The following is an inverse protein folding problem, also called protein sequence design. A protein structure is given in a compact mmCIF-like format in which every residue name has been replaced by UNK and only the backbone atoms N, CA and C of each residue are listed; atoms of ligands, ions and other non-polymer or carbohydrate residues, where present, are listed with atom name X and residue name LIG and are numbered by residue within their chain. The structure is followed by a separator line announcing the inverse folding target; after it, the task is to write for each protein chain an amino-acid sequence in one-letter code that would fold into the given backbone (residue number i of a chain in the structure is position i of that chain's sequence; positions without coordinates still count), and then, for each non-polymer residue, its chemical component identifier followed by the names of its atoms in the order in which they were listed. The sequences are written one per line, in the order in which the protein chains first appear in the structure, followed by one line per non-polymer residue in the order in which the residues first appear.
data_IF_807169966751
#
_entry.id   IF_807169966751
#
_cell.length_a   1.000
_cell.length_b   1.000
_cell.length_c   1.000
_cell.angle_alpha   90.00
_cell.angle_beta   90.00
_cell.angle_gamma   90.00
#
_symmetry.space_group_name_H-M   'P 1'
#
loop_
_entity.id
_entity.type
_entity.pdbx_description
1 polymer ?
#
# COMPACT_ATOMS: atom_id res chain seq x y z
N UNK A 1 13.31 -3.57 23.64
CA UNK A 1 13.55 -2.12 23.66
C UNK A 1 14.00 -1.84 22.12
N UNK A 2 15.44 -2.68 21.90
CA UNK A 2 16.45 -2.48 20.59
C UNK A 2 15.49 -2.55 19.26
N UNK A 3 15.35 -3.85 19.34
CA UNK A 3 14.53 -4.21 17.88
C UNK A 3 13.56 -2.55 17.37
N UNK A 4 13.04 -2.37 18.55
CA UNK A 4 11.72 -1.09 18.35
C UNK A 4 12.12 0.02 17.91
N UNK A 5 13.87 0.50 18.67
CA UNK A 5 14.74 1.68 18.40
C UNK A 5 14.91 1.41 17.02
N UNK A 6 15.58 -0.05 16.70
CA UNK A 6 16.31 0.14 15.42
C UNK A 6 15.63 0.28 13.75
N UNK A 7 13.74 -0.02 14.54
CA UNK A 7 12.93 0.77 13.01
C UNK A 7 12.41 2.06 13.34
N UNK A 8 12.82 2.38 14.67
CA UNK A 8 11.72 3.97 14.83
C UNK A 8 11.32 4.06 15.93
N UNK A 9 10.56 3.06 16.50
CA UNK A 9 9.70 3.17 17.21
C UNK A 9 10.04 3.75 18.87
N UNK A 10 10.23 5.42 18.50
CA UNK A 10 10.86 5.89 19.50
C UNK A 10 9.50 5.99 20.89
N UNK A 11 8.60 6.26 20.29
CA UNK A 11 7.57 6.49 21.47
C UNK A 11 7.59 5.26 22.55
N UNK A 12 7.66 4.15 21.71
CA UNK A 12 7.28 2.80 22.64
C UNK A 12 8.40 2.43 23.25
N UNK A 13 10.02 2.68 22.45
CA UNK A 13 10.89 2.78 23.47
C UNK A 13 10.96 3.98 24.63
N UNK A 14 10.19 5.51 24.37
CA UNK A 14 10.77 5.98 25.84
C UNK A 14 9.65 5.63 26.46
N UNK A 15 8.14 5.30 26.42
CA UNK A 15 7.67 4.47 27.39
C UNK A 15 8.10 3.76 28.18
N UNK A 16 8.81 2.66 27.23
CA UNK A 16 9.37 1.49 28.14
C UNK A 16 10.50 1.81 29.10
N UNK A 17 11.47 2.81 28.83
CA UNK A 17 12.30 3.43 29.48
C UNK A 17 11.74 3.97 30.81
N UNK A 18 11.04 5.11 30.65
CA UNK A 18 10.33 5.69 31.40
C UNK A 18 9.88 4.89 32.80
N UNK A 19 9.30 3.41 32.25
CA UNK A 19 8.82 2.09 33.17
C UNK A 19 9.84 1.62 33.80
N UNK A 20 10.92 1.77 33.20
CA UNK A 20 12.20 1.14 33.49
C UNK A 20 13.20 1.76 34.68
N UNK A 21 12.88 3.76 34.52
CA UNK A 21 13.35 4.23 35.36
C UNK A 21 12.36 4.77 36.58
N UNK A 22 11.10 4.24 36.49
CA UNK A 22 10.13 4.36 37.18
C UNK A 22 9.96 3.43 38.78
N UNK A 23 10.79 3.85 40.09
CA UNK A 23 11.21 3.32 41.22
C UNK A 23 10.47 3.65 42.14
N UNK A 24 10.25 2.91 43.24
CA UNK A 24 9.49 3.46 44.45
C UNK A 24 10.59 4.18 44.73
N UNK A 25 10.00 5.28 46.47
CA UNK A 25 10.96 6.22 46.57
C UNK A 25 11.39 6.03 47.66
N UNK A 26 11.77 4.86 48.34
CA UNK A 26 12.59 4.12 48.95
C UNK A 26 13.67 3.67 47.91
N UNK A 27 13.79 3.44 46.46
CA UNK A 27 14.87 3.01 46.07
C UNK A 27 16.02 3.80 45.35
N UNK A 28 15.07 5.07 45.08
CA UNK A 28 15.78 6.63 44.60
C UNK A 28 16.84 6.99 45.11
N UNK A 29 17.34 6.84 45.97
CA UNK A 29 18.85 7.77 46.89
C UNK A 29 19.76 6.67 46.34
N UNK A 30 19.81 5.26 45.91
CA UNK A 30 20.60 4.09 45.79
C UNK A 30 20.69 3.81 44.42
N UNK A 31 19.48 4.21 43.24
CA UNK A 31 19.37 4.59 41.97
C UNK A 31 19.78 5.73 41.15
N UNK A 32 19.66 6.80 41.56
CA UNK A 32 20.21 7.82 41.49
C UNK A 32 20.41 8.24 39.73
N UNK A 33 21.84 7.91 39.67
CA UNK A 33 22.74 7.90 38.38
C UNK A 33 22.41 6.87 37.61
N UNK A 34 21.71 5.38 38.00
CA UNK A 34 21.01 4.33 36.91
C UNK A 34 19.61 5.47 36.16
N UNK A 35 19.18 6.46 37.19
CA UNK A 35 17.56 7.12 36.51
C UNK A 35 18.41 8.00 35.93
N UNK A 36 19.51 8.90 35.75
CA UNK A 36 19.80 9.89 35.53
C UNK A 36 19.99 9.23 33.75
N UNK A 37 20.92 8.20 33.76
CA UNK A 37 21.23 7.60 32.66
C UNK A 37 19.92 7.11 31.86
N UNK A 38 19.11 6.35 32.51
CA UNK A 38 17.77 5.73 32.34
C UNK A 38 17.23 7.07 31.19
N UNK A 39 17.14 8.32 31.94
CA UNK A 39 16.16 9.41 31.38
C UNK A 39 17.17 10.20 30.25
N UNK A 40 18.58 10.42 30.29
CA UNK A 40 19.50 11.12 29.71
C UNK A 40 19.08 10.02 28.06
N UNK A 41 19.23 8.94 28.01
CA UNK A 41 18.62 8.04 27.09
C UNK A 41 17.98 8.43 26.47
N UNK A 42 16.63 8.89 27.42
CA UNK A 42 15.33 8.74 26.84
C UNK A 42 15.06 9.87 26.09
N UNK A 43 15.67 10.99 26.82
CA UNK A 43 15.28 12.39 26.13
C UNK A 43 16.33 12.65 24.74
N UNK A 44 17.46 11.73 24.90
CA UNK A 44 18.15 11.39 23.46
C UNK A 44 17.53 10.95 22.03
N UNK A 45 16.85 10.25 22.83
CA UNK A 45 15.76 9.33 21.96
C UNK A 45 14.65 10.22 21.53
N UNK A 46 13.86 10.58 22.68
CA UNK A 46 12.92 11.61 21.92
C UNK A 46 13.28 13.32 21.55
N UNK A 47 14.62 13.10 20.93
CA UNK A 47 14.80 14.22 20.18
C UNK A 47 15.39 14.67 19.23
N UNK A 48 15.33 12.88 18.64
CA UNK A 48 15.95 12.39 17.42
C UNK A 48 15.30 13.39 16.33
N UNK A 49 16.44 13.68 15.52
CA UNK A 49 16.09 14.52 14.00
C UNK A 49 15.07 13.85 13.00
N UNK A 50 13.99 14.65 12.61
CA UNK A 50 13.38 13.96 11.61
C UNK A 50 13.07 15.36 10.62
N UNK A 51 12.65 14.32 9.55
CA UNK A 51 12.89 15.34 8.14
C UNK A 51 11.71 15.27 7.91
N UNK A 52 10.65 16.01 8.07
CA UNK A 52 9.22 16.44 7.86
C UNK A 52 8.67 17.66 8.33
N UNK A 53 7.56 17.98 7.95
CA UNK A 53 6.71 19.43 7.47
C UNK A 53 6.29 20.01 9.73
N UNK A 54 5.91 18.90 10.12
CA UNK A 54 5.19 19.02 11.24
C UNK A 54 5.06 17.61 12.20
N UNK A 55 5.37 17.78 12.99
CA UNK A 55 4.65 16.03 14.11
C UNK A 55 3.46 16.98 14.95
N UNK A 56 2.31 15.66 15.13
CA UNK A 56 1.84 15.78 15.89
C UNK A 56 2.02 15.86 17.31
N UNK A 57 1.19 17.00 18.63
CA UNK A 57 1.54 17.16 19.47
C UNK A 57 1.94 16.13 20.40
N UNK A 58 1.78 14.71 20.03
CA UNK A 58 2.08 13.91 20.96
C UNK A 58 3.47 12.71 20.21
N UNK A 59 3.75 12.97 19.06
CA UNK A 59 5.13 12.35 18.44
C UNK A 59 6.17 12.78 18.64
N UNK A 60 7.44 12.39 19.14
CA UNK A 60 8.43 12.64 19.67
C UNK A 60 9.47 12.58 18.47
N UNK A 61 10.49 13.54 18.51
CA UNK A 61 11.35 14.14 17.38
C UNK A 61 11.29 15.49 17.23
N UNK A 62 12.37 15.67 16.67
CA UNK A 62 12.31 17.67 16.86
C UNK A 62 12.68 17.62 14.43
N UNK A 63 11.51 18.59 14.15
CA UNK A 63 11.60 18.64 12.80
C UNK A 63 11.99 19.22 12.32
N UNK A 64 12.37 19.06 10.57
CA UNK A 64 13.33 20.00 10.04
C UNK A 64 12.62 19.64 8.71
N UNK A 65 12.86 21.31 8.50
CA UNK A 65 12.35 21.16 6.73
C UNK A 65 13.62 20.75 5.46
N UNK A 66 14.15 21.65 6.01
CA UNK A 66 15.31 21.45 4.88
C UNK A 66 15.87 20.75 4.95
N UNK A 67 17.06 19.96 3.99
CA UNK A 67 18.14 18.74 4.26
C UNK A 67 19.43 19.51 4.97
N UNK A 68 19.60 21.24 4.65
CA UNK A 68 21.00 21.30 5.49
C UNK A 68 20.65 21.71 6.97
N UNK A 69 19.91 22.34 7.85
CA UNK A 69 19.25 21.74 8.88
C UNK A 69 19.43 20.56 9.53
N UNK A 70 18.62 20.30 8.80
CA UNK A 70 17.96 18.82 9.25
C UNK A 70 19.73 17.86 9.98
N UNK A 71 20.43 17.80 8.94
CA UNK A 71 22.05 17.31 8.63
C UNK A 71 22.46 17.84 9.64
N UNK A 72 22.59 19.53 9.98
CA UNK A 72 23.52 19.69 11.27
C UNK A 72 23.20 19.59 12.67
N UNK A 73 21.73 19.26 12.78
CA UNK A 73 20.97 18.92 13.79
C UNK A 73 21.36 17.53 13.65
N UNK A 74 21.15 16.49 13.10
CA UNK A 74 21.33 15.12 12.83
C UNK A 74 23.29 15.26 13.74
N UNK A 75 23.91 15.59 13.04
CA UNK A 75 24.98 15.09 13.39
C UNK A 75 25.37 16.16 14.62
N UNK A 76 24.49 17.09 15.53
CA UNK A 76 24.69 17.53 16.71
C UNK A 76 24.49 16.68 17.86
N UNK A 77 22.82 15.99 17.50
CA UNK A 77 22.54 14.83 18.12
C UNK A 77 23.45 13.75 18.04
N UNK A 78 23.88 13.00 17.37
CA UNK A 78 25.20 11.98 17.29
C UNK A 78 25.70 12.68 18.02
N UNK A 79 26.81 13.79 18.43
CA UNK A 79 27.81 14.10 18.66
C UNK A 79 27.23 14.31 20.48
N UNK A 80 25.97 14.87 20.86
CA UNK A 80 25.71 14.26 22.31
C UNK A 80 25.34 13.00 22.62
N UNK A 81 25.01 12.21 21.73
CA UNK A 81 25.07 10.51 22.62
C UNK A 81 26.77 10.07 22.27
N UNK A 82 27.46 10.40 21.47
CA UNK A 82 28.87 10.28 21.78
C UNK A 82 29.27 10.40 23.31
N UNK A 83 29.10 12.04 23.09
CA UNK A 83 29.57 12.28 24.85
C UNK A 83 28.88 11.75 25.78
N UNK A 84 27.46 11.27 25.64
CA UNK A 84 27.15 9.92 26.51
C UNK A 84 27.91 8.97 26.73
N UNK A 85 28.59 8.61 25.49
CA UNK A 85 28.59 7.08 25.48
C UNK A 85 30.06 7.10 26.04
N UNK A 86 30.61 8.18 26.39
CA UNK A 86 32.47 8.32 26.43
C UNK A 86 31.95 8.88 27.85
N UNK A 87 31.18 9.48 28.62
CA UNK A 87 30.61 9.75 30.32
C UNK A 87 31.68 8.41 31.56
N UNK A 88 31.71 9.33 32.12
CA UNK A 88 32.12 8.75 33.93
C UNK A 88 30.72 8.00 34.39
N UNK A 89 29.85 8.57 34.20
CA UNK A 89 28.89 7.79 34.63
C UNK A 89 28.62 6.49 34.22
N UNK A 90 29.17 5.47 33.56
CA UNK A 90 28.69 4.29 33.05
C UNK A 90 29.35 3.53 34.29
N UNK A 91 30.53 3.97 35.03
CA UNK A 91 31.23 3.86 35.70
C UNK A 91 30.99 3.59 37.24
N UNK A 92 29.89 4.48 37.36
CA UNK A 92 29.27 4.73 39.05
C UNK A 92 27.58 4.20 38.43
N UNK A 93 27.44 3.37 37.53
CA UNK A 93 26.25 2.85 37.53
C UNK A 93 26.50 1.09 37.51
N UNK A 94 25.53 0.78 38.86
CA UNK A 94 25.85 -0.54 39.41
C UNK A 94 25.03 -1.73 38.91
N UNK A 95 24.21 -0.91 38.49
CA UNK A 95 23.08 -2.10 38.25
C UNK A 95 23.37 -2.66 36.55
N UNK A 96 24.06 -3.70 36.53
CA UNK A 96 25.15 -4.36 35.20
C UNK A 96 23.58 -4.49 34.49
N UNK A 97 22.67 -4.83 34.55
CA UNK A 97 21.43 -5.57 33.41
C UNK A 97 21.37 -4.19 32.37
N UNK A 98 20.75 -2.80 33.34
CA UNK A 98 20.26 -1.78 32.73
C UNK A 98 21.73 -0.61 31.83
N UNK A 99 23.22 -0.90 32.64
CA UNK A 99 24.49 -0.56 32.30
C UNK A 99 24.55 -1.20 30.59
N UNK A 100 24.27 -2.20 30.62
CA UNK A 100 24.20 -3.30 29.39
C UNK A 100 23.32 -2.93 28.23
N UNK A 101 21.97 -2.42 28.91
CA UNK A 101 20.99 -2.35 28.39
C UNK A 101 20.85 -0.91 27.18
N UNK A 102 21.16 -0.30 28.07
CA UNK A 102 21.47 1.23 27.70
C UNK A 102 22.13 1.22 27.00
N UNK A 103 23.31 0.97 26.97
CA UNK A 103 24.93 1.00 25.90
C UNK A 103 24.39 0.36 24.60
N UNK A 104 23.68 -0.69 24.45
CA UNK A 104 23.11 -1.31 23.86
C UNK A 104 22.21 -0.07 22.72
N UNK A 105 21.64 0.12 23.37
CA UNK A 105 20.51 1.09 22.73
C UNK A 105 21.33 2.69 22.01
N UNK A 106 22.09 2.78 22.93
CA UNK A 106 23.52 4.05 22.63
C UNK A 106 24.24 3.57 21.30
N UNK A 107 24.43 2.17 20.94
CA UNK A 107 25.33 1.59 20.00
C UNK A 107 24.15 1.51 19.04
N UNK A 108 23.16 1.40 18.99
CA UNK A 108 22.07 1.21 18.01
C UNK A 108 22.44 2.86 17.10
N UNK A 109 22.09 4.08 18.34
CA UNK A 109 22.07 5.28 17.96
C UNK A 109 23.04 6.14 17.47
N UNK A 110 24.12 5.35 17.66
CA UNK A 110 25.54 5.36 16.84
C UNK A 110 25.39 5.02 15.78
N UNK A 111 25.23 4.30 15.41
CA UNK A 111 24.87 3.22 14.15
C UNK A 111 25.85 2.24 13.87
N UNK A 112 26.13 1.96 15.20
CA UNK A 112 26.86 0.12 15.41
C UNK A 112 26.37 -0.98 14.52
N UNK A 113 26.94 -1.08 13.16
CA UNK A 113 26.22 -2.20 12.18
C UNK A 113 25.76 -4.02 12.42
N UNK A 114 26.86 -4.09 13.85
CA UNK A 114 26.77 -5.31 14.55
C UNK A 114 25.67 -5.03 15.61
N UNK A 115 25.50 -4.40 16.13
CA UNK A 115 24.40 -4.24 17.18
C UNK A 115 23.25 -4.02 16.41
N UNK A 116 23.22 -3.46 15.29
CA UNK A 116 22.03 -3.06 14.10
C UNK A 116 21.56 -4.81 13.66
N UNK A 117 22.53 -5.30 13.28
CA UNK A 117 21.97 -6.58 12.79
C UNK A 117 21.46 -7.52 13.79
N UNK A 118 22.08 -7.44 15.12
CA UNK A 118 21.55 -8.46 16.19
C UNK A 118 20.40 -7.76 16.27
N UNK A 119 20.01 -6.33 16.32
CA UNK A 119 18.56 -5.80 17.37
C UNK A 119 17.57 -5.86 15.98
N UNK A 120 18.04 -6.45 14.38
CA UNK A 120 16.52 -6.28 13.86
C UNK A 120 16.45 -7.90 13.43
N UNK A 121 15.37 -8.39 12.59
CA UNK A 121 15.16 -9.60 12.10
C UNK A 121 15.25 -9.98 11.00
N UNK A 122 14.75 -9.26 10.04
CA UNK A 122 14.76 -9.19 8.65
C UNK A 122 15.40 -7.98 8.04
N UNK A 123 15.94 -8.29 6.62
CA UNK A 123 17.00 -7.45 6.13
C UNK A 123 15.86 -5.48 5.49
N UNK A 124 14.61 -5.40 5.57
CA UNK A 124 14.03 -4.75 5.43
C UNK A 124 14.40 -3.61 7.09
N UNK A 125 14.24 -4.09 8.00
CA UNK A 125 14.32 -3.65 8.96
C UNK A 125 15.67 -3.00 9.07
N UNK A 126 16.92 -4.20 8.90
CA UNK A 126 18.46 -3.59 9.26
C UNK A 126 18.45 -1.97 7.90
N UNK A 127 18.05 -2.27 6.90
CA UNK A 127 17.84 -1.35 5.91
C UNK A 127 16.79 -0.20 6.32
N UNK A 128 16.13 -0.23 6.83
CA UNK A 128 15.59 0.99 7.47
C UNK A 128 16.50 1.76 8.67
N UNK A 129 17.19 1.13 9.44
CA UNK A 129 18.11 1.14 10.86
C UNK A 129 19.27 2.17 10.24
N UNK A 130 19.82 1.53 8.80
CA UNK A 130 20.65 1.95 7.73
C UNK A 130 20.50 3.86 7.78
N UNK A 131 18.94 4.17 7.23
CA UNK A 131 18.50 5.39 6.82
C UNK A 131 18.66 6.15 8.25
N UNK A 132 17.94 5.87 9.22
CA UNK A 132 18.11 6.11 10.86
C UNK A 132 19.22 6.62 11.13
N UNK A 133 19.93 5.60 11.35
CA UNK A 133 21.64 5.56 12.40
C UNK A 133 22.73 5.60 11.74
N UNK A 134 22.88 5.49 10.40
CA UNK A 134 24.25 5.31 9.60
C UNK A 134 24.08 6.89 8.41
N UNK A 135 22.97 6.38 7.69
CA UNK A 135 22.87 7.18 6.05
C UNK A 135 21.75 7.74 6.12
N UNK A 136 21.28 9.19 6.66
CA UNK A 136 19.77 9.40 5.95
C UNK A 136 19.13 9.93 4.96
N UNK A 137 20.22 9.85 4.48
CA UNK A 137 20.45 10.35 2.53
C UNK A 137 20.82 9.20 1.70
N UNK A 138 20.55 9.54 0.51
CA UNK A 138 21.10 8.27 -0.50
C UNK A 138 21.25 9.36 -1.72
N UNK A 139 22.33 9.20 -2.69
CA UNK A 139 22.30 9.41 -4.08
C UNK A 139 20.74 9.21 -5.33
N UNK A 140 20.20 8.80 -4.89
CA UNK A 140 19.47 8.17 -5.85
C UNK A 140 18.52 6.68 -5.16
N UNK A 141 17.61 6.27 -5.94
CA UNK A 141 17.04 4.44 -6.21
C UNK A 141 18.13 4.01 -6.28
N UNK A 142 19.03 3.79 -7.50
CA UNK A 142 20.06 2.80 -7.43
C UNK A 142 20.89 2.42 -6.26
N UNK A 143 21.10 3.89 -5.17
CA UNK A 143 21.91 3.66 -4.08
C UNK A 143 21.02 2.81 -2.70
N UNK A 144 19.85 3.20 -3.12
CA UNK A 144 18.86 2.54 -2.04
C UNK A 144 18.90 1.27 -2.50
N UNK A 145 18.61 0.66 -3.90
CA UNK A 145 18.64 -0.68 -4.17
C UNK A 145 19.99 -1.66 -3.73
N UNK A 146 21.00 -0.97 -3.92
CA UNK A 146 22.08 -1.47 -3.32
C UNK A 146 22.39 -1.77 -2.12
N UNK A 147 22.15 -1.09 -1.54
CA UNK A 147 22.29 -0.74 -0.07
C UNK A 147 21.06 -2.07 0.36
N UNK A 148 19.59 -2.27 -0.02
CA UNK A 148 18.53 -3.13 0.41
C UNK A 148 19.19 -4.63 0.13
N UNK A 149 20.01 -4.86 -1.13
CA UNK A 149 20.56 -6.32 -1.51
C UNK A 149 21.72 -6.26 -0.29
N UNK A 150 22.71 -5.54 0.05
CA UNK A 150 23.26 -5.78 1.04
C UNK A 150 22.92 -6.12 2.82
N UNK A 151 21.97 -5.34 3.00
CA UNK A 151 21.02 -5.58 3.87
C UNK A 151 20.64 -7.31 3.57
N UNK A 152 20.33 -7.86 2.80
CA UNK A 152 19.86 -9.32 2.08
C UNK A 152 20.73 -10.21 2.67
N UNK A 153 22.41 -9.99 1.78
CA UNK A 153 23.22 -10.53 2.22
C UNK A 153 23.60 -10.96 3.86
N UNK A 154 23.13 -10.06 4.54
CA UNK A 154 23.67 -10.01 5.55
C UNK A 154 22.65 -10.69 6.28
N UNK A 155 21.16 -10.58 6.25
CA UNK A 155 20.08 -11.42 6.77
C UNK A 155 19.06 -11.94 5.44
N UNK A 156 19.83 -13.05 5.14
CA UNK A 156 18.98 -13.77 4.18
C UNK A 156 17.61 -14.44 4.35
N UNK A 157 16.89 -14.07 3.73
CA UNK A 157 15.22 -14.32 3.26
C UNK A 157 15.02 -15.77 3.09
N UNK A 158 14.33 -16.65 4.30
CA UNK A 158 14.47 -18.13 4.06
C UNK A 158 12.92 -18.70 3.24
N UNK A 159 12.05 -17.27 3.06
CA UNK A 159 10.62 -17.50 3.00
C UNK A 159 10.53 -16.65 1.74
N UNK A 160 10.27 -16.52 0.67
CA UNK A 160 10.21 -15.30 -0.23
C UNK A 160 8.76 -15.10 0.05
N UNK A 161 9.04 -13.56 0.71
CA UNK A 161 7.93 -12.40 1.18
C UNK A 161 7.68 -11.91 0.31
N UNK A 162 6.27 -11.54 -0.84
CA UNK A 162 6.06 -11.06 -2.50
C UNK A 162 6.30 -10.11 -1.90
N UNK A 163 6.07 -9.13 -0.93
CA UNK A 163 6.32 -7.41 -0.86
C UNK A 163 7.79 -7.34 -0.83
N UNK A 164 8.59 -7.68 -0.46
CA UNK A 164 10.14 -7.69 -0.92
C UNK A 164 10.40 -7.65 -1.96
N UNK A 165 9.98 -8.74 -3.04
CA UNK A 165 10.24 -8.47 -4.85
C UNK A 165 9.59 -7.70 -4.74
N UNK A 166 8.23 -6.91 -4.43
CA UNK A 166 7.94 -6.03 -4.83
C UNK A 166 8.68 -4.58 -4.31
N UNK A 167 8.92 -4.49 -3.58
CA UNK A 167 9.77 -3.28 -2.97
C UNK A 167 11.37 -3.29 -3.90
N UNK A 168 11.91 -4.33 -4.13
CA UNK A 168 13.27 -4.36 -4.57
C UNK A 168 13.31 -4.01 -6.06
N UNK A 169 11.98 -4.33 -6.91
CA UNK A 169 11.49 -4.05 -7.96
C UNK A 169 11.65 -2.45 -8.60
N UNK A 170 10.98 -1.78 -6.95
CA UNK A 170 10.60 -0.56 -6.91
C UNK A 170 12.06 0.39 -6.38
N UNK A 171 12.84 0.34 -5.72
CA UNK A 171 14.27 0.47 -5.70
C UNK A 171 15.04 0.41 -6.97
N UNK A 172 15.08 -0.92 -7.44
CA UNK A 172 15.50 -1.05 -8.74
C UNK A 172 15.10 -0.31 -10.33
N UNK A 173 13.86 0.22 -10.01
CA UNK A 173 13.40 0.84 -11.45
C UNK A 173 12.96 0.04 -12.01
N UNK A 174 12.85 -1.16 -11.81
CA UNK A 174 11.84 -1.98 -12.69
C UNK A 174 11.02 -2.33 -13.02
N UNK A 175 10.09 -1.95 -13.83
CA UNK A 175 8.74 -1.71 -14.10
C UNK A 175 8.40 -3.15 -14.37
N UNK A 176 8.96 -4.18 -15.16
CA UNK A 176 8.63 -5.48 -15.41
C UNK A 176 8.50 -6.51 -14.11
N UNK A 177 9.63 -6.35 -13.15
CA UNK A 177 9.67 -6.90 -12.32
C UNK A 177 8.14 -6.12 -10.81
N UNK A 178 8.08 -5.57 -11.18
CA UNK A 178 6.98 -4.49 -10.05
C UNK A 178 5.88 -5.06 -10.86
N UNK A 179 5.17 -4.98 -12.29
CA UNK A 179 4.00 -5.78 -12.87
C UNK A 179 4.18 -7.21 -12.17
N UNK A 180 5.11 -7.92 -12.55
CA UNK A 180 5.51 -9.36 -11.89
C UNK A 180 4.57 -9.72 -10.47
N UNK A 181 5.46 -8.85 -9.84
CA UNK A 181 5.00 -9.40 -8.20
C UNK A 181 3.87 -8.84 -7.92
N UNK A 182 3.24 -7.47 -8.65
CA UNK A 182 2.01 -7.14 -8.39
C UNK A 182 0.92 -8.12 -8.84
N UNK A 183 1.04 -8.72 -9.90
CA UNK A 183 0.50 -9.63 -10.66
C UNK A 183 0.49 -11.03 -10.00
N UNK A 184 1.36 -11.46 -9.32
CA UNK A 184 1.38 -12.41 -8.38
C UNK A 184 0.90 -12.31 -7.01
N UNK A 185 0.88 -10.86 -7.17
CA UNK A 185 0.60 -10.56 -4.77
C UNK A 185 -1.17 -9.97 -5.00
N UNK A 186 -1.68 -9.16 -5.94
CA UNK A 186 -2.73 -8.64 -5.80
C UNK A 186 -3.35 -9.04 -7.02
N UNK A 187 -4.69 -8.49 -7.18
CA UNK A 187 -5.95 -8.46 -7.94
C UNK A 187 -5.96 -8.09 -9.22
N UNK A 188 -6.61 -8.25 -9.73
CA UNK A 188 -6.89 -7.37 -10.82
C UNK A 188 -7.38 -6.17 -11.09
N UNK A 189 -7.71 -5.17 -10.22
CA UNK A 189 -8.53 -4.14 -9.65
C UNK A 189 -6.65 -3.27 -9.74
N UNK A 190 -5.49 -3.99 -8.67
CA UNK A 190 -4.26 -3.46 -8.57
C UNK A 190 -3.15 -3.60 -9.65
N UNK A 191 -3.60 -4.33 -10.61
CA UNK A 191 -2.80 -4.30 -11.96
C UNK A 191 -3.28 -3.72 -12.97
N UNK A 192 -4.66 -3.18 -12.94
CA UNK A 192 -5.22 -2.45 -13.78
C UNK A 192 -5.06 -0.26 -13.38
N UNK A 193 -4.67 -0.22 -12.29
CA UNK A 193 -4.25 0.82 -11.82
C UNK A 193 -2.83 1.12 -11.19
N UNK A 194 -1.86 0.31 -11.40
CA UNK A 194 -0.73 0.08 -11.23
C UNK A 194 -0.20 0.74 -12.27
N UNK A 195 -1.02 0.75 -13.54
CA UNK A 195 0.15 1.28 -15.03
C UNK A 195 -0.28 2.75 -14.33
N UNK A 196 -0.95 3.39 -13.97
CA UNK A 196 -0.98 4.82 -14.10
C UNK A 196 0.30 5.44 -12.84
N UNK A 197 0.40 4.53 -11.57
CA UNK A 197 1.77 4.83 -11.08
C UNK A 197 2.45 4.53 -11.23
N UNK A 198 2.97 3.64 -12.36
CA UNK A 198 4.17 3.72 -13.01
C UNK A 198 4.89 4.39 -14.31
N UNK A 199 3.43 5.05 -14.92
CA UNK A 199 3.95 5.62 -16.08
C UNK A 199 3.97 7.62 -15.63
N UNK A 200 3.94 7.66 -14.28
CA UNK A 200 4.29 8.81 -13.59
C UNK A 200 5.43 9.25 -13.71
N UNK A 201 5.63 10.12 -14.00
CA UNK A 201 7.16 10.26 -14.48
C UNK A 201 8.17 9.79 -14.85
N UNK A 202 8.08 8.11 -15.96
CA UNK A 202 8.52 7.68 -16.06
C UNK A 202 8.30 7.22 -18.02
N UNK A 203 9.41 7.89 -18.91
CA UNK A 203 9.01 7.87 -20.31
C UNK A 203 9.14 6.12 -20.57
N UNK A 204 9.95 5.54 -19.63
CA UNK A 204 10.27 4.04 -20.42
C UNK A 204 9.27 3.05 -20.06
N UNK A 205 8.68 2.88 -18.31
CA UNK A 205 7.39 2.71 -18.56
C UNK A 205 5.70 2.91 -19.48
N UNK A 206 6.02 4.15 -19.71
CA UNK A 206 5.35 4.58 -20.67
C UNK A 206 5.51 4.14 -21.85
N UNK A 207 6.59 3.37 -22.24
CA UNK A 207 6.75 3.43 -23.47
C UNK A 207 6.35 2.05 -23.63
N UNK A 208 6.89 1.34 -22.63
CA UNK A 208 6.89 -0.20 -22.21
C UNK A 208 5.06 -0.44 -22.04
N UNK A 209 4.45 0.07 -21.31
CA UNK A 209 3.01 -0.33 -21.06
C UNK A 209 1.98 0.01 -22.01
N UNK A 210 2.23 1.20 -23.09
CA UNK A 210 1.74 1.72 -23.95
C UNK A 210 1.45 0.95 -25.40
N UNK A 211 2.92 0.29 -25.64
CA UNK A 211 3.08 -0.35 -26.88
C UNK A 211 2.56 -1.64 -26.94
N UNK A 212 1.87 -1.56 -28.49
CA UNK A 212 0.98 -2.56 -28.28
C UNK A 212 2.05 -4.24 -28.89
N UNK A 213 0.99 -5.46 -28.16
CA UNK A 213 2.43 -6.78 -28.26
C UNK A 213 1.40 -7.52 -28.83
N UNK A 214 1.89 -8.10 -30.43
CA UNK A 214 1.13 -9.13 -31.32
C UNK A 214 1.32 -10.12 -30.15
N UNK A 215 1.70 -10.68 -29.61
CA UNK A 215 1.66 -11.98 -28.64
C UNK A 215 0.37 -11.55 -28.14
N UNK A 216 -0.28 -10.60 -27.33
CA UNK A 216 -1.25 -10.44 -26.90
C UNK A 216 -2.46 -9.61 -27.61
N UNK A 217 -2.54 -10.41 -28.85
CA UNK A 217 -3.45 -9.95 -29.82
C UNK A 217 -3.02 -8.36 -30.20
N UNK A 218 -2.36 -8.01 -30.16
CA UNK A 218 -2.27 -6.45 -30.69
C UNK A 218 -2.74 -5.25 -29.35
N UNK A 219 -2.97 -5.78 -28.63
CA UNK A 219 -3.34 -4.65 -27.05
C UNK A 219 -1.93 -4.54 -26.44
N UNK A 220 -1.93 -3.72 -25.82
CA UNK A 220 -0.85 -2.96 -24.88
C UNK A 220 -1.40 -3.66 -23.32
N UNK A 221 0.03 -3.87 -22.73
CA UNK A 221 -0.29 -4.32 -21.42
C UNK A 221 -1.36 -3.55 -20.51
N UNK A 222 -1.02 -2.31 -20.26
CA UNK A 222 -2.43 -1.61 -20.05
C UNK A 222 -4.06 -1.87 -20.63
N UNK A 223 -3.58 -1.91 -21.35
CA UNK A 223 -5.24 -2.29 -22.27
C UNK A 223 -5.56 -3.44 -21.41
N UNK A 224 -4.50 -4.07 -21.82
CA UNK A 224 -4.70 -6.00 -21.20
C UNK A 224 -5.29 -6.14 -19.78
N UNK A 225 -4.66 -4.98 -19.17
CA UNK A 225 -5.62 -5.36 -17.23
C UNK A 225 -6.55 -4.93 -17.27
N UNK A 226 -6.32 -3.43 -17.99
CA UNK A 226 -8.12 -3.22 -17.87
C UNK A 226 -9.04 -3.63 -18.37
N UNK A 227 -9.05 -4.49 -19.65
CA UNK A 227 -10.14 -5.84 -19.81
C UNK A 227 -10.01 -6.38 -18.81
N UNK A 228 -9.19 -7.10 -18.50
CA UNK A 228 -9.21 -8.38 -17.75
C UNK A 228 -9.87 -8.07 -16.39
N UNK A 229 -9.44 -6.50 -15.90
CA UNK A 229 -10.33 -6.02 -14.46
C UNK A 229 -12.02 -5.45 -14.87
N UNK A 230 -12.19 -4.99 -16.16
CA UNK A 230 -13.59 -4.77 -16.41
C UNK A 230 -14.61 -6.14 -16.75
N UNK A 231 -13.58 -7.11 -16.72
CA UNK A 231 -14.51 -8.66 -16.82
C UNK A 231 -14.90 -8.66 -15.25
N UNK A 232 -13.86 -8.86 -14.40
CA UNK A 232 -14.35 -9.09 -13.29
C UNK A 232 -15.42 -8.30 -12.49
N UNK A 233 -15.71 -6.94 -12.85
CA UNK A 233 -16.68 -6.17 -12.72
C UNK A 233 -17.78 -6.51 -13.34
N UNK A 234 -17.90 -6.74 -14.35
CA UNK A 234 -19.18 -7.12 -15.56
C UNK A 234 -19.65 -7.92 -14.59
N UNK A 235 -18.87 -9.03 -13.98
CA UNK A 235 -19.51 -10.66 -13.76
C UNK A 235 -20.60 -10.54 -12.52
N UNK A 236 -20.40 -9.40 -11.88
CA UNK A 236 -21.06 -8.89 -10.62
C UNK A 236 -22.31 -8.30 -10.72
N UNK A 237 -23.37 -8.30 -9.91
CA UNK A 237 -24.80 -7.52 -9.83
C UNK A 237 -24.41 -5.72 -9.79
N UNK A 238 -23.43 -5.73 -8.48
CA UNK A 238 -23.27 -4.10 -8.10
C UNK A 238 -22.03 -3.66 -8.50
N UNK A 239 -21.18 -4.08 -9.85
CA UNK A 239 -20.14 -3.51 -9.69
C UNK A 239 -20.03 -3.56 -11.71
N UNK A 240 -21.12 -3.99 -11.97
CA UNK A 240 -21.19 -4.58 -13.97
C UNK A 240 -21.47 -2.57 -14.19
N UNK A 241 -21.75 -1.83 -13.65
CA UNK A 241 -21.98 -0.06 -13.86
C UNK A 241 -20.53 0.44 -14.52
N UNK A 242 -19.77 0.05 -13.20
CA UNK A 242 -18.64 0.64 -13.80
C UNK A 242 -17.34 0.37 -15.01
N UNK A 243 -17.86 -1.19 -15.11
CA UNK A 243 -17.12 -1.73 -16.14
C UNK A 243 -17.23 -1.50 -17.50
N UNK A 244 -18.14 -0.21 -17.85
CA UNK A 244 -17.97 0.66 -19.00
C UNK A 244 -16.87 1.70 -19.10
N UNK A 245 -16.85 2.19 -17.82
CA UNK A 245 -15.93 3.31 -17.51
C UNK A 245 -14.57 2.60 -17.96
N UNK A 246 -13.75 1.38 -17.70
CA UNK A 246 -12.92 0.99 -17.72
C UNK A 246 -12.82 0.48 -19.37
N UNK A 247 -13.87 -0.08 -20.00
CA UNK A 247 -14.11 -1.19 -21.37
C UNK A 247 -14.04 0.34 -22.36
N UNK A 248 -14.22 1.60 -22.30
CA UNK A 248 -14.33 2.89 -23.32
C UNK A 248 -12.92 3.11 -23.62
N UNK A 249 -12.16 3.03 -22.17
CA UNK A 249 -10.85 3.57 -22.49
C UNK A 249 -9.68 2.49 -23.04
N UNK A 250 -10.49 1.04 -23.10
CA UNK A 250 -9.71 0.55 -24.28
C UNK A 250 -10.04 0.41 -26.00
N UNK A 251 -8.94 0.91 -26.81
CA UNK A 251 -9.04 1.22 -28.18
C UNK A 251 -9.62 0.18 -28.91
N UNK A 252 -8.90 -0.92 -28.47
CA UNK A 252 -9.27 -1.67 -29.66
C UNK A 252 -10.17 -2.79 -29.28
N UNK A 253 -10.50 -3.88 -28.38
CA UNK A 253 -11.19 -4.65 -27.98
C UNK A 253 -12.47 -4.09 -26.71
N UNK A 254 -12.55 -2.74 -25.96
CA UNK A 254 -13.20 -1.88 -25.45
C UNK A 254 -14.64 -2.31 -25.51
N UNK A 255 -14.54 -1.71 -26.82
CA UNK A 255 -16.31 -1.16 -27.43
C UNK A 255 -16.61 -2.22 -27.39
N UNK A 256 -15.91 -3.70 -28.07
CA UNK A 256 -17.15 -5.07 -28.05
C UNK A 256 -17.72 -5.62 -26.90
N UNK A 257 -16.67 -5.74 -26.18
CA UNK A 257 -16.90 -5.95 -24.73
C UNK A 257 -17.59 -5.65 -24.73
N UNK A 258 -18.24 -3.86 -24.40
CA UNK A 258 -19.13 -3.18 -23.55
C UNK A 258 -20.48 -3.55 -24.31
N UNK A 259 -20.35 -4.02 -25.80
CA UNK A 259 -21.94 -4.03 -26.46
C UNK A 259 -21.80 -5.35 -25.84
N UNK A 260 -21.07 -6.37 -25.95
CA UNK A 260 -21.74 -7.69 -25.19
C UNK A 260 -21.68 -7.70 -23.77
N UNK A 261 -21.66 -7.05 -22.95
CA UNK A 261 -21.99 -6.41 -21.73
C UNK A 261 -23.81 -6.12 -21.56
N UNK A 262 -23.78 -5.25 -22.17
CA UNK A 262 -24.93 -4.33 -22.25
C UNK A 262 -26.23 -5.44 -22.85
N UNK A 263 -25.52 -6.10 -23.68
CA UNK A 263 -26.41 -7.31 -24.43
C UNK A 263 -26.99 -8.58 -23.47
N UNK A 264 -26.12 -8.90 -22.33
CA UNK A 264 -26.53 -9.57 -21.18
C UNK A 264 -27.20 -9.03 -20.22
N UNK A 265 -27.30 -7.58 -19.88
CA UNK A 265 -28.14 -7.13 -19.18
C UNK A 265 -29.37 -7.75 -19.11
N UNK A 266 -30.70 -7.99 -17.83
CA UNK A 266 -31.70 -8.50 -17.94
C UNK A 266 -32.69 -7.32 -17.82
N UNK A 267 -32.94 -6.93 -19.14
CA UNK A 267 -33.94 -5.94 -19.69
C UNK A 267 -35.21 -5.95 -18.82
N UNK A 268 -35.56 -7.34 -18.17
CA UNK A 268 -36.90 -7.18 -17.27
C UNK A 268 -37.18 -6.41 -16.00
N UNK A 269 -35.79 -5.81 -15.63
CA UNK A 269 -35.74 -5.23 -14.21
C UNK A 269 -35.73 -3.22 -15.11
N UNK A 270 -36.43 -2.75 -14.63
CA UNK A 270 -36.74 -1.13 -15.02
C UNK A 270 -35.79 -0.33 -14.82
N UNK A 271 -34.99 -0.75 -13.09
CA UNK A 271 -33.73 0.15 -13.00
C UNK A 271 -32.56 -0.29 -14.22
N UNK A 272 -31.80 -1.26 -14.35
CA UNK A 272 -30.94 -2.07 -14.51
C UNK A 272 -31.19 -1.67 -16.61
N UNK A 273 -32.27 -1.90 -16.84
CA UNK A 273 -32.39 -0.95 -18.35
C UNK A 273 -32.07 0.43 -18.76
N UNK A 274 -32.81 1.25 -17.54
CA UNK A 274 -32.63 2.77 -17.54
C UNK A 274 -31.20 2.60 -17.68
N UNK A 275 -30.15 2.26 -16.67
CA UNK A 275 -28.66 2.35 -16.92
C UNK A 275 -28.44 1.88 -18.03
N UNK A 276 -28.94 1.01 -18.80
CA UNK A 276 -28.04 0.39 -19.92
C UNK A 276 -28.15 1.15 -21.21
N UNK A 277 -29.65 1.96 -21.50
CA UNK A 277 -29.50 3.17 -22.08
C UNK A 277 -28.92 4.22 -22.00
N UNK A 278 -28.85 4.66 -20.33
CA UNK A 278 -28.04 6.09 -20.18
C UNK A 278 -26.23 5.71 -20.40
N UNK A 279 -26.09 4.27 -20.58
CA UNK A 279 -24.57 4.07 -20.69
C UNK A 279 -24.38 4.25 -22.29
N UNK A 280 -25.30 3.42 -23.12
CA UNK A 280 -25.29 3.68 -24.24
C UNK A 280 -25.84 4.79 -25.10
N UNK A 281 -26.45 5.75 -24.41
CA UNK A 281 -26.34 7.40 -24.87
C UNK A 281 -24.98 7.79 -24.74
N UNK A 282 -23.93 7.98 -23.13
CA UNK A 282 -23.26 8.73 -23.25
C UNK A 282 -21.74 7.80 -23.90
N UNK A 283 -21.75 6.95 -24.19
CA UNK A 283 -20.36 6.17 -25.43
C UNK A 283 -21.31 5.87 -26.62
N UNK A 284 -22.30 6.90 -27.37
CA UNK A 284 -22.68 6.72 -28.75
C UNK A 284 -23.44 5.75 -29.22
N UNK A 285 -23.62 4.31 -28.61
CA UNK A 285 -23.96 3.28 -28.80
C UNK A 285 -25.64 2.98 -29.36
N UNK A 286 -25.63 4.07 -30.52
CA UNK A 286 -27.03 3.63 -31.31
C UNK A 286 -27.61 2.75 -31.43
N UNK A 287 -27.64 2.00 -32.24
CA UNK A 287 -27.31 0.50 -32.39
C UNK A 287 -27.72 0.14 -31.43
N UNK A 288 -26.73 -0.43 -30.37
CA UNK A 288 -27.60 -1.18 -29.39
C UNK A 288 -28.34 -1.09 -28.54
N UNK A 289 -28.65 0.56 -28.21
CA UNK A 289 -29.66 0.88 -27.80
C UNK A 289 -31.11 0.60 -28.23
N UNK A 290 -30.92 0.90 -29.72
CA UNK A 290 -32.16 0.53 -30.37
C UNK A 290 -32.62 -1.17 -30.26
N UNK A 291 -31.77 -1.89 -30.62
CA UNK A 291 -31.88 -3.35 -29.88
C UNK A 291 -32.40 -3.74 -28.79
N UNK A 292 -32.33 -3.10 -27.83
CA UNK A 292 -32.54 -3.24 -26.30
C UNK A 292 -33.81 -2.59 -26.06
N UNK A 293 -33.92 -1.59 -26.78
CA UNK A 293 -35.83 -0.86 -26.68
C UNK A 293 -36.25 -1.66 -27.42
N UNK A 294 -36.27 -2.65 -28.69
CA UNK A 294 -36.72 -3.45 -29.17
C UNK A 294 -37.08 -4.81 -28.50
N UNK A 295 -35.94 -5.50 -27.59
CA UNK A 295 -36.30 -6.67 -27.37
C UNK A 295 -37.10 -6.46 -25.75
N UNK A 296 -37.40 -5.16 -25.21
CA UNK A 296 -37.74 -4.77 -24.14
C UNK A 296 -39.34 -4.82 -25.06
N UNK A 297 -39.75 -3.85 -26.33
CA UNK A 297 -41.04 -3.77 -26.52
C UNK A 297 -41.62 -5.39 -26.82
N UNK A 298 -40.67 -6.33 -27.26
CA UNK A 298 -41.23 -7.69 -27.72
C UNK A 298 -41.80 -8.42 -26.10
N UNK A 299 -40.68 -8.30 -25.41
CA UNK A 299 -41.03 -8.53 -24.01
C UNK A 299 -42.48 -8.67 -23.55
N UNK A 300 -42.71 -7.16 -23.35
CA UNK A 300 -43.68 -6.35 -23.18
C UNK A 300 -44.70 -6.94 -23.75
N UNK A 301 -44.98 -6.77 -24.97
CA UNK A 301 -45.86 -7.79 -25.85
C UNK A 301 -46.36 -8.62 -25.66
N UNK A 302 -45.30 -9.62 -25.28
CA UNK A 302 -45.71 -11.57 -24.46
C UNK A 302 -46.26 -11.57 -23.69
N UNK A 303 -45.74 -10.72 -22.53
CA UNK A 303 -46.57 -10.24 -21.37
C UNK A 303 -48.10 -10.16 -21.15
N UNK A 304 -48.55 -9.21 -22.12
CA UNK A 304 -49.48 -8.54 -22.04
C UNK A 304 -50.41 -9.85 -22.88
N UNK A 305 -49.90 -10.77 -24.07
CA UNK A 305 -50.67 -11.61 -24.86
C UNK A 305 -50.25 -12.94 -23.70
N UNK A 306 -49.85 -13.01 -22.65
CA UNK A 306 -50.12 -13.90 -22.00
C UNK A 306 -51.39 -13.77 -20.84
N UNK A 307 -51.21 -12.49 -20.45
CA UNK A 307 -52.51 -12.14 -19.33
C UNK A 307 -53.59 -12.01 -19.70
N UNK A 308 -53.46 -11.65 -20.88
CA UNK A 308 -55.20 -11.86 -21.78
C UNK A 308 -55.19 -13.45 -22.34
N UNK A 309 -54.66 -14.41 -22.54
CA UNK A 309 -54.49 -15.85 -22.62
C UNK A 309 -55.33 -16.53 -21.14
N UNK A 310 -54.39 -15.80 -20.01
CA UNK A 310 -55.11 -16.29 -18.78
C UNK A 310 -55.99 -15.78 -17.98
N UNK A 311 -56.43 -14.44 -18.73
CA UNK A 311 -58.38 -14.16 -18.10
C UNK A 311 -58.94 -14.77 -19.23
N UNK A 312 -58.87 -14.88 -20.64
CA UNK A 312 -59.75 -16.09 -20.87
C UNK A 312 -59.79 -17.37 -20.71
N UNK A 313 -58.83 -17.98 -20.34
CA UNK A 313 -59.15 -19.22 -19.56
C UNK A 313 -59.62 -18.87 -18.38
N UNK A 314 -59.92 -17.90 -17.59
CA UNK A 314 -60.59 -17.78 -16.44
C UNK A 314 -62.06 -17.67 -16.24
N UNK A 315 -62.56 -16.96 -17.73
CA UNK A 315 -63.87 -16.79 -18.25
C UNK A 315 -64.34 -18.36 -18.85
N UNK A 316 -63.94 -18.87 -19.32
CA UNK A 316 -64.17 -19.89 -20.15
C UNK A 316 -64.57 -20.99 -19.16
N UNK A 317 -63.60 -20.89 -17.34
CA UNK A 317 -63.68 -22.27 -16.42
C UNK A 317 -65.17 -21.47 -15.48
N UNK A 318 -65.17 -20.36 -15.54
CA UNK A 318 -66.27 -19.21 -15.00
C UNK A 318 -67.86 -19.62 -15.81
N UNK A 319 -67.63 -19.68 -16.91
CA UNK A 319 -68.54 -19.75 -17.97
C UNK A 319 -69.23 -21.45 -18.27
N UNK A 320 -67.73 -22.62 -17.89
CA UNK A 320 -68.14 -23.72 -17.70
C UNK A 320 -68.77 -24.23 -16.63
N UNK A 321 -68.81 -23.67 -15.88
CA UNK A 321 -69.46 -23.92 -14.41
C UNK A 321 -70.86 -24.20 -14.06
N UNK A 322 -72.03 -24.80 -15.22
CA UNK A 322 -73.00 -24.64 -14.80
C UNK A 322 -73.45 -26.31 -15.47
N UNK A 323 -73.79 -27.38 -15.02
CA UNK A 323 -75.21 -28.09 -14.71
C UNK A 323 -75.65 -28.24 -13.11
#
# INVERSE_FOLDING_TARGET
MSSALAVGWLETVVKLLRLHGSYRFDQLSSRETENGLVEAVAVLISKMPRMRPSLREDNLGECYKTKPDFMKAWEKWRTQISKLDCSSYWLQCDHRQTREGLKNLIQIMLGNPTVLSNATFNWMELFISHFLYIRPFTAGLESMHNSAQKCMQVKPVSISHKLFGLILGILGENTEVVLAECSRSFGPWMMAHAVELLTAGSTHAEILLHEEHSKLGGVSIEELHRLVYAQVLSSHALTWQIAPIYLTSCIKQGIGLLENLLYKQPVQHSQILLKSIEICRLYELDTINSNIMRLRAETVRYKAERVEQEQWRKLEAEEGGHP
#
